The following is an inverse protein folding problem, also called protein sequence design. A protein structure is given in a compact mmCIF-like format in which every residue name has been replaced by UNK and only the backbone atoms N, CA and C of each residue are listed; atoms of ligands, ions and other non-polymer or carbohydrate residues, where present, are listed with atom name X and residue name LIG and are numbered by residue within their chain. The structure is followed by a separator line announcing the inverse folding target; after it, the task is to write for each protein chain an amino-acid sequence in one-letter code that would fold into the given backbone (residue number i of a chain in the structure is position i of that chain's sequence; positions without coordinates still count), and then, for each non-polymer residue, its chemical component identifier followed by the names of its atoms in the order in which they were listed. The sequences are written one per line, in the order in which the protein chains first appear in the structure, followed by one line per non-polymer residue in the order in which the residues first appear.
data_IF_507287650058
#
_entry.id   IF_507287650058
#
_cell.length_a   1.000
_cell.length_b   1.000
_cell.length_c   1.000
_cell.angle_alpha   90.00
_cell.angle_beta   90.00
_cell.angle_gamma   90.00
#
_symmetry.space_group_name_H-M   'P 1'
#
loop_
_entity.id
_entity.type
_entity.pdbx_description
1 polymer ?
#
# COMPACT_ATOMS: atom_id res chain seq x y z
N UNK A 1 -66.49 45.41 1.26
CA UNK A 1 -65.49 43.89 0.68
C UNK A 1 -64.17 44.05 0.47
N UNK A 2 -63.24 43.60 0.64
CA UNK A 2 -62.96 41.86 0.32
C UNK A 2 -61.49 42.20 -0.03
N UNK A 3 -60.26 42.02 0.37
CA UNK A 3 -59.29 41.87 -0.81
C UNK A 3 -57.99 42.85 0.47
N UNK A 4 -56.65 42.59 -0.05
CA UNK A 4 -56.07 41.79 0.20
C UNK A 4 -54.91 41.34 0.52
N UNK A 5 -54.62 40.48 1.78
CA UNK A 5 -53.06 40.07 2.30
C UNK A 5 -52.05 39.70 1.56
N UNK A 6 -51.04 40.22 1.11
CA UNK A 6 -49.68 39.75 0.63
C UNK A 6 -49.36 39.29 1.73
N UNK A 7 -48.63 37.98 2.35
CA UNK A 7 -48.18 37.33 2.98
C UNK A 7 -46.87 36.45 1.74
N UNK A 8 -45.71 37.16 1.67
CA UNK A 8 -44.34 36.48 0.64
C UNK A 8 -44.39 35.28 1.43
N UNK A 9 -44.32 34.22 1.13
CA UNK A 9 -44.10 32.57 1.59
C UNK A 9 -42.45 32.76 1.52
N UNK A 10 -41.66 32.45 2.25
CA UNK A 10 -40.18 32.68 2.46
C UNK A 10 -39.80 30.50 1.97
N UNK A 11 -39.14 30.67 0.73
CA UNK A 11 -39.35 29.40 0.15
C UNK A 11 -37.68 29.08 0.70
N UNK A 12 -37.98 28.21 2.15
CA UNK A 12 -36.22 27.67 2.49
C UNK A 12 -36.00 26.44 0.84
N UNK A 13 -34.77 27.06 0.96
CA UNK A 13 -33.51 25.87 -0.15
C UNK A 13 -33.64 25.29 0.96
N UNK A 14 -33.88 24.11 0.89
CA UNK A 14 -33.48 22.79 1.90
C UNK A 14 -32.50 22.32 0.88
N UNK A 15 -31.26 22.65 1.28
CA UNK A 15 -29.84 22.13 0.47
C UNK A 15 -29.69 20.78 0.78
N UNK A 16 -29.43 19.63 -0.10
CA UNK A 16 -29.81 18.17 0.15
C UNK A 16 -28.42 18.49 0.60
N UNK A 17 -27.53 18.53 1.36
CA UNK A 17 -26.15 18.19 1.79
C UNK A 17 -25.61 16.92 2.17
N UNK A 18 -25.06 16.60 0.48
CA UNK A 18 -24.69 15.24 0.42
C UNK A 18 -23.60 15.00 1.43
N UNK A 19 -23.72 14.68 2.69
CA UNK A 19 -22.56 14.25 3.58
C UNK A 19 -21.80 13.18 3.53
N UNK A 20 -20.77 13.23 3.13
CA UNK A 20 -19.84 12.13 2.85
C UNK A 20 -19.26 11.40 4.07
N UNK A 21 -20.36 10.63 4.85
CA UNK A 21 -19.86 9.67 6.14
C UNK A 21 -18.27 9.24 5.73
N UNK A 22 -17.81 9.29 6.73
CA UNK A 22 -15.94 9.06 6.81
C UNK A 22 -16.59 6.99 7.11
N UNK A 23 -16.63 6.61 6.30
CA UNK A 23 -16.71 5.03 5.73
C UNK A 23 -15.62 4.55 7.37
N UNK A 24 -16.43 3.30 8.12
CA UNK A 24 -16.24 2.56 9.38
C UNK A 24 -14.91 2.83 9.46
N UNK A 25 -14.07 2.23 10.68
CA UNK A 25 -12.55 1.81 9.98
C UNK A 25 -12.69 0.33 9.93
N UNK A 26 -13.27 -0.29 9.83
CA UNK A 26 -13.26 -1.79 9.34
C UNK A 26 -13.18 -1.95 7.44
N UNK A 27 -13.82 -1.14 7.15
CA UNK A 27 -14.02 -0.50 5.63
C UNK A 27 -12.38 -0.13 5.27
N UNK A 28 -11.36 0.33 6.04
CA UNK A 28 -10.46 0.61 5.69
C UNK A 28 -9.21 0.22 5.80
N UNK A 29 -9.47 -0.94 6.98
CA UNK A 29 -8.39 -2.20 7.23
C UNK A 29 -8.65 -2.89 5.67
N UNK A 30 -9.93 -3.29 6.00
CA UNK A 30 -10.45 -3.99 4.42
C UNK A 30 -9.72 -3.50 3.25
N UNK A 31 -8.99 -2.49 2.91
CA UNK A 31 -8.69 -2.07 1.64
C UNK A 31 -6.95 -2.06 1.92
N UNK A 32 -6.63 -2.17 3.02
CA UNK A 32 -5.19 -2.67 3.32
C UNK A 32 -4.95 -4.53 3.10
N UNK A 33 -6.18 -4.77 3.45
CA UNK A 33 -6.27 -6.38 3.01
C UNK A 33 -6.33 -6.64 2.11
N UNK A 34 -7.06 -6.37 0.73
CA UNK A 34 -7.17 -6.44 -0.43
C UNK A 34 -5.62 -6.11 -1.18
N UNK A 35 -5.20 -5.03 -0.59
CA UNK A 35 -3.49 -5.14 -1.14
C UNK A 35 -2.60 -5.93 -0.56
N UNK A 36 -2.79 -6.64 0.44
CA UNK A 36 -2.02 -7.52 1.04
C UNK A 36 -2.24 -8.80 0.94
N UNK A 37 -3.50 -9.21 0.94
CA UNK A 37 -3.94 -11.12 0.70
C UNK A 37 -4.89 -10.63 -0.24
N UNK A 38 -5.57 -9.72 -0.87
CA UNK A 38 -5.35 -9.94 -2.31
C UNK A 38 -7.71 -9.62 -2.14
N UNK A 39 -7.72 -8.49 -3.26
CA UNK A 39 -8.98 -8.70 -3.29
C UNK A 39 -9.80 -10.04 -3.75
N UNK A 40 -10.82 -10.38 -2.76
CA UNK A 40 -11.50 -11.47 -3.28
C UNK A 40 -12.98 -10.87 -3.47
N UNK A 41 -12.96 -11.37 -5.19
CA UNK A 41 -13.66 -10.51 -6.24
C UNK A 41 -15.42 -10.72 -5.18
N UNK A 42 -15.42 -9.22 -4.97
CA UNK A 42 -16.76 -9.53 -3.92
C UNK A 42 -18.09 -9.11 -4.73
N UNK A 43 -19.05 -10.34 -4.42
CA UNK A 43 -20.30 -9.57 -6.07
C UNK A 43 -20.83 -8.48 -5.41
N UNK A 44 -21.28 -8.07 -6.62
CA UNK A 44 -21.60 -6.37 -6.06
C UNK A 44 -23.00 -6.34 -5.39
N UNK A 45 -23.21 -5.57 -4.16
CA UNK A 45 -24.16 -5.22 -3.74
C UNK A 45 -25.66 -5.47 -4.24
N UNK A 46 -26.09 -6.53 -4.43
CA UNK A 46 -27.74 -6.41 -4.93
C UNK A 46 -28.35 -5.26 -4.35
N UNK A 47 -29.03 -4.45 -5.41
CA UNK A 47 -29.87 -3.06 -5.28
C UNK A 47 -30.49 -3.29 -4.30
N UNK A 48 -30.91 -2.43 -3.18
CA UNK A 48 -31.61 -2.27 -2.22
C UNK A 48 -33.29 -2.69 -2.57
N UNK A 49 -33.88 -3.08 -2.04
CA UNK A 49 -35.26 -3.45 -2.84
C UNK A 49 -36.06 -1.99 -2.35
N UNK A 50 -35.97 -1.64 -3.43
CA UNK A 50 -37.31 0.01 -3.98
C UNK A 50 -38.34 -0.32 -3.09
N UNK A 51 -38.92 0.70 -2.35
CA UNK A 51 -40.15 0.65 -1.61
C UNK A 51 -41.30 0.55 -2.59
N UNK A 52 -41.95 -0.51 -2.51
CA UNK A 52 -43.13 -1.07 -3.23
C UNK A 52 -43.70 0.70 -3.53
N UNK A 53 -44.43 1.21 -4.51
CA UNK A 53 -45.54 2.15 -4.73
C UNK A 53 -46.64 1.96 -5.32
N UNK A 54 -47.78 1.57 -5.12
CA UNK A 54 -48.92 1.07 -5.34
C UNK A 54 -49.89 1.63 -7.02
N UNK A 55 -50.09 1.10 -7.82
CA UNK A 55 -50.37 1.37 -9.36
C UNK A 55 -51.86 2.26 -9.43
N UNK A 56 -51.61 3.49 -10.28
CA UNK A 56 -52.47 4.22 -11.47
C UNK A 56 -51.93 4.27 -12.63
N UNK A 57 -52.85 4.04 -13.76
CA UNK A 57 -52.71 4.51 -15.25
C UNK A 57 -53.79 5.16 -15.77
N UNK A 58 -53.71 5.57 -17.13
CA UNK A 58 -52.55 5.33 -18.02
C UNK A 58 -52.65 6.91 -18.76
N UNK A 59 -51.74 6.84 -20.10
CA UNK A 59 -51.88 7.10 -21.26
C UNK A 59 -50.71 8.06 -22.53
N UNK A 60 -50.75 7.48 -23.59
CA UNK A 60 -49.64 7.69 -24.25
C UNK A 60 -50.24 8.17 -25.44
N UNK A 61 -49.78 8.43 -26.97
CA UNK A 61 -48.43 8.11 -27.32
C UNK A 61 -47.84 9.47 -28.12
N UNK A 62 -46.76 9.59 -28.52
CA UNK A 62 -46.00 9.60 -30.27
C UNK A 62 -44.72 10.08 -30.03
N UNK A 63 -43.77 9.23 -31.32
CA UNK A 63 -42.78 9.48 -32.21
C UNK A 63 -43.10 10.26 -33.12
N UNK A 64 -41.89 10.93 -34.16
CA UNK A 64 -40.33 11.09 -34.49
C UNK A 64 -40.16 11.92 -34.35
N UNK A 65 -38.50 12.12 -34.70
CA UNK A 65 -37.76 12.90 -35.66
C UNK A 65 -37.62 13.86 -35.72
N UNK A 66 -36.46 15.13 -35.66
CA UNK A 66 -35.07 14.62 -36.47
C UNK A 66 -34.23 16.18 -36.10
N UNK A 67 -33.32 16.56 -36.62
CA UNK A 67 -32.26 16.69 -37.36
C UNK A 67 -30.82 17.19 -37.38
N UNK A 68 -30.30 16.60 -38.23
CA UNK A 68 -28.40 16.90 -38.91
C UNK A 68 -28.45 18.23 -39.33
N UNK A 69 -27.57 19.21 -39.69
CA UNK A 69 -26.39 18.80 -39.86
C UNK A 69 -25.02 19.42 -39.70
N UNK A 70 -23.69 19.39 -40.55
CA UNK A 70 -22.67 20.32 -40.22
C UNK A 70 -22.06 21.32 -41.57
N UNK A 71 -21.69 21.77 -41.32
CA UNK A 71 -20.28 22.26 -41.47
C UNK A 71 -19.13 23.06 -40.82
N UNK A 72 -17.77 23.39 -41.65
CA UNK A 72 -16.69 22.81 -42.57
C UNK A 72 -15.44 23.63 -42.44
N UNK A 73 -14.45 23.91 -42.70
CA UNK A 73 -13.26 24.47 -43.29
C UNK A 73 -12.71 25.88 -42.54
N UNK A 74 -12.02 26.51 -42.91
CA UNK A 74 -10.68 26.51 -43.54
C UNK A 74 -9.97 27.65 -42.65
N UNK A 75 -8.49 27.55 -43.02
CA UNK A 75 -7.57 26.99 -43.48
C UNK A 75 -6.49 28.06 -44.15
N UNK A 76 -4.61 27.75 -44.28
CA UNK A 76 -3.45 28.50 -44.48
C UNK A 76 -3.26 29.06 -43.32
N UNK A 77 -1.69 28.80 -43.21
CA UNK A 77 -0.21 28.92 -43.60
C UNK A 77 0.11 30.45 -44.28
N UNK A 78 1.43 30.36 -43.12
CA UNK A 78 2.33 31.17 -43.74
C UNK A 78 3.61 30.53 -42.50
N UNK A 79 4.88 31.23 -43.55
CA UNK A 79 6.15 31.10 -43.11
C UNK A 79 7.46 32.28 -43.50
N UNK A 80 8.25 32.25 -43.06
CA UNK A 80 9.90 33.09 -43.35
C UNK A 80 10.53 33.36 -41.98
N UNK A 81 11.96 33.97 -41.51
CA UNK A 81 12.68 33.19 -42.09
C UNK A 81 14.12 33.88 -41.80
N UNK A 82 15.33 33.21 -41.10
CA UNK A 82 16.41 34.10 -41.40
C UNK A 82 17.09 35.22 -40.07
N UNK A 83 18.25 35.11 -39.41
CA UNK A 83 19.36 34.97 -39.21
C UNK A 83 20.13 35.91 -38.35
N UNK A 84 21.15 35.31 -38.40
CA UNK A 84 22.37 35.91 -37.82
C UNK A 84 22.97 36.49 -36.88
N UNK A 85 24.16 36.44 -36.26
CA UNK A 85 24.52 37.48 -34.74
C UNK A 85 25.52 36.65 -33.92
N UNK A 86 26.46 35.77 -34.23
CA UNK A 86 28.10 36.61 -34.24
C UNK A 86 28.56 36.80 -32.84
N UNK A 87 29.93 36.38 -32.88
CA UNK A 87 30.80 36.21 -31.86
C UNK A 87 31.91 36.77 -31.68
N UNK A 88 32.39 37.56 -30.68
CA UNK A 88 33.81 37.67 -30.39
C UNK A 88 33.78 38.16 -28.74
N UNK A 89 34.64 37.13 -28.12
CA UNK A 89 35.81 36.74 -27.34
C UNK A 89 37.37 37.12 -27.32
N UNK A 90 37.66 37.16 -26.28
CA UNK A 90 39.35 37.70 -25.71
C UNK A 90 39.26 37.24 -24.10
N UNK A 91 40.64 37.13 -23.54
CA UNK A 91 42.10 36.75 -23.43
C UNK A 91 42.30 36.87 -22.71
N UNK A 92 43.01 36.43 -21.39
CA UNK A 92 43.53 34.63 -21.31
C UNK A 92 44.06 34.28 -19.59
N UNK A 93 44.78 33.08 -20.25
CA UNK A 93 45.52 32.78 -19.03
C UNK A 93 47.42 32.84 -19.43
N UNK A 94 48.37 32.29 -18.54
CA UNK A 94 48.61 31.75 -17.63
C UNK A 94 49.58 32.31 -16.39
N UNK A 95 49.60 31.47 -15.59
CA UNK A 95 51.14 31.15 -14.50
C UNK A 95 51.40 30.11 -14.09
N UNK A 96 52.69 29.58 -13.89
CA UNK A 96 53.33 28.92 -13.32
C UNK A 96 54.13 29.04 -11.94
N UNK A 97 54.67 28.12 -10.76
CA UNK A 97 54.16 27.09 -11.12
C UNK A 97 54.90 26.60 -9.22
N UNK A 98 55.67 25.48 -8.65
CA UNK A 98 55.12 24.81 -7.76
C UNK A 98 55.74 24.34 -6.48
N UNK A 99 55.56 24.25 -4.95
CA UNK A 99 56.11 23.54 -4.56
C UNK A 99 55.71 22.46 -3.19
N UNK A 100 56.54 21.42 -3.23
CA UNK A 100 56.89 20.71 -1.99
C UNK A 100 55.32 19.52 -1.80
N UNK A 101 55.46 18.51 -2.01
CA UNK A 101 55.15 17.03 -1.67
C UNK A 101 55.15 17.35 -0.01
N UNK A 102 54.83 16.57 0.54
CA UNK A 102 54.48 15.66 2.23
C UNK A 102 53.21 14.91 2.46
N UNK A 103 53.82 13.59 1.94
CA UNK A 103 53.56 12.89 1.81
C UNK A 103 53.00 12.06 3.44
N UNK A 104 51.94 11.54 4.17
CA UNK A 104 51.47 11.06 5.13
C UNK A 104 50.27 10.59 5.22
N UNK A 105 50.08 9.21 5.29
CA UNK A 105 48.66 8.63 5.76
C UNK A 105 48.07 8.24 4.88
N UNK A 106 47.53 7.47 4.23
CA UNK A 106 46.41 7.28 3.93
C UNK A 106 45.42 6.40 4.96
N UNK A 107 44.38 6.79 5.44
CA UNK A 107 42.74 5.99 5.38
C UNK A 107 42.07 6.00 4.11
N UNK A 108 42.46 4.56 3.61
CA UNK A 108 41.80 4.37 2.15
C UNK A 108 40.57 4.03 2.74
N UNK A 109 39.75 4.45 1.99
CA UNK A 109 38.04 4.23 1.79
C UNK A 109 37.07 4.22 2.97
N UNK A 110 37.35 5.26 3.61
CA UNK A 110 35.46 5.01 3.91
C UNK A 110 34.53 5.29 3.01
N UNK A 111 34.62 4.24 2.65
CA UNK A 111 33.76 3.80 1.12
C UNK A 111 31.77 3.85 1.70
N UNK A 112 31.56 5.35 1.64
CA UNK A 112 29.79 5.30 2.06
C UNK A 112 29.89 4.95 0.99
N UNK A 113 28.32 4.08 1.34
CA UNK A 113 27.64 3.56 0.85
C UNK A 113 27.17 3.30 -0.86
N UNK A 114 27.36 5.08 -1.05
CA UNK A 114 26.79 5.30 -2.44
C UNK A 114 26.87 4.60 -3.58
N UNK A 115 27.67 3.98 -3.74
CA UNK A 115 27.94 3.23 -5.04
C UNK A 115 28.36 1.43 -3.91
N UNK A 116 26.99 1.03 -3.54
CA UNK A 116 26.81 -0.43 -2.89
C UNK A 116 26.77 -1.04 -3.97
N UNK A 117 27.62 -1.89 -4.81
CA UNK A 117 27.23 -3.05 -5.57
C UNK A 117 25.89 -3.70 -5.36
N UNK A 118 25.09 -3.81 -6.17
CA UNK A 118 23.28 -4.11 -6.25
C UNK A 118 23.48 -5.45 -5.95
N UNK A 119 24.66 -6.53 -6.10
CA UNK A 119 24.84 -7.99 -5.23
C UNK A 119 25.25 -7.73 -3.63
N UNK A 120 25.54 -7.39 -3.04
CA UNK A 120 26.39 -6.94 -1.90
C UNK A 120 25.12 -6.36 -1.18
N UNK A 121 24.12 -5.36 -1.77
CA UNK A 121 23.10 -5.21 -0.64
C UNK A 121 21.81 -6.03 -1.08
N UNK A 122 21.78 -6.52 -1.97
CA UNK A 122 20.96 -8.08 -1.71
C UNK A 122 21.10 -9.48 -1.17
N UNK A 123 22.64 -9.51 -0.96
CA UNK A 123 23.29 -10.10 0.08
C UNK A 123 22.92 -9.87 1.71
N UNK A 124 22.92 -8.50 1.60
CA UNK A 124 22.61 -8.27 3.42
C UNK A 124 21.40 -8.04 3.50
N UNK A 125 20.02 -7.79 2.47
CA UNK A 125 18.84 -7.69 2.88
C UNK A 125 18.52 -9.36 2.86
N UNK A 126 18.98 -10.50 2.08
CA UNK A 126 18.66 -11.62 2.37
C UNK A 126 19.56 -12.62 4.15
N UNK A 127 20.48 -11.71 3.85
CA UNK A 127 21.13 -12.22 5.41
C UNK A 127 20.20 -11.61 6.72
N UNK A 128 19.57 -10.37 6.24
CA UNK A 128 18.71 -9.46 7.40
C UNK A 128 17.29 -10.51 7.78
N UNK A 129 16.73 -10.87 6.46
CA UNK A 129 15.73 -11.90 6.74
C UNK A 129 15.81 -13.25 7.38
N UNK A 130 16.74 -13.73 6.68
CA UNK A 130 17.11 -15.15 7.09
C UNK A 130 17.73 -15.05 8.49
N UNK A 131 18.34 -14.30 9.26
CA UNK A 131 18.89 -13.93 10.26
C UNK A 131 17.87 -13.83 11.59
N UNK A 132 16.45 -13.81 11.12
CA UNK A 132 15.50 -13.39 11.99
C UNK A 132 14.36 -14.46 12.37
N UNK A 133 14.30 -15.60 13.16
CA UNK A 133 13.65 -16.36 13.67
C UNK A 133 12.41 -15.99 13.93
N UNK A 134 12.42 -14.90 15.18
CA UNK A 134 11.44 -14.06 15.66
C UNK A 134 11.76 -12.46 15.72
N UNK A 135 10.45 -11.66 15.71
CA UNK A 135 10.47 -10.31 15.38
C UNK A 135 9.25 -9.70 15.96
N UNK A 136 9.27 -8.82 16.88
CA UNK A 136 7.96 -8.20 17.64
C UNK A 136 8.25 -6.67 17.23
N UNK A 137 7.60 -5.57 17.02
CA UNK A 137 7.04 -4.47 17.50
C UNK A 137 6.09 -3.60 17.05
N UNK A 138 6.13 -2.20 17.05
CA UNK A 138 5.15 -1.13 16.73
C UNK A 138 5.12 -0.94 14.70
N UNK A 139 3.70 -0.81 14.18
CA UNK A 139 3.63 -0.33 13.14
C UNK A 139 2.67 0.55 13.04
N UNK A 140 3.22 1.89 11.82
CA UNK A 140 1.84 2.45 11.55
C UNK A 140 1.70 1.99 9.71
N UNK A 141 0.49 1.85 9.98
CA UNK A 141 0.10 1.59 8.17
C UNK A 141 -0.43 2.66 7.82
N UNK A 142 -0.25 3.33 6.09
CA UNK A 142 -0.92 4.12 5.49
C UNK A 142 -1.32 3.52 4.44
N UNK A 143 -2.65 3.60 4.14
CA UNK A 143 -3.17 3.07 3.24
C UNK A 143 -3.57 3.56 1.94
N UNK A 144 -4.00 3.47 0.81
CA UNK A 144 -3.93 4.01 -0.63
C UNK A 144 -4.59 5.38 -0.33
N UNK A 145 -6.04 5.43 0.76
CA UNK A 145 -6.97 6.64 0.82
C UNK A 145 -5.48 7.88 1.88
N UNK A 146 -4.81 7.39 2.46
CA UNK A 146 -3.72 8.31 3.37
C UNK A 146 -3.74 8.15 4.90
N UNK A 147 -5.47 7.37 5.27
CA UNK A 147 -5.42 6.69 6.64
C UNK A 147 -4.34 6.34 7.00
N UNK A 148 -4.45 6.77 8.05
CA UNK A 148 -3.22 5.81 9.37
C UNK A 148 -3.69 5.23 10.57
N UNK A 149 -3.18 3.74 10.62
CA UNK A 149 -3.89 3.15 11.54
C UNK A 149 -2.61 2.41 12.43
N UNK A 150 -2.15 2.69 13.77
CA UNK A 150 -1.58 1.91 14.40
C UNK A 150 -1.54 0.52 14.87
N UNK A 151 -0.91 -0.05 15.02
CA UNK A 151 -0.56 -1.33 16.25
C UNK A 151 0.85 -2.02 16.54
N UNK A 152 0.54 -3.25 16.29
CA UNK A 152 1.57 -4.28 16.61
C UNK A 152 1.70 -5.54 15.85
N UNK A 153 2.81 -5.38 15.70
CA UNK A 153 3.72 -6.47 14.89
C UNK A 153 4.24 -7.90 15.58
N UNK A 154 4.11 -8.75 15.24
CA UNK A 154 4.47 -10.07 16.17
C UNK A 154 4.65 -10.86 14.86
N UNK A 155 6.33 -11.64 14.42
CA UNK A 155 6.30 -12.31 13.71
C UNK A 155 7.54 -13.63 13.92
N UNK A 156 6.93 -15.12 13.95
CA UNK A 156 7.66 -15.84 14.20
C UNK A 156 7.93 -16.97 12.99
N UNK A 157 9.13 -17.41 12.39
CA UNK A 157 9.45 -18.24 11.46
C UNK A 157 9.32 -19.38 11.80
N UNK A 158 8.38 -20.57 10.99
CA UNK A 158 8.29 -20.36 9.58
C UNK A 158 7.06 -19.56 9.75
N UNK A 159 6.39 -19.05 8.63
CA UNK A 159 4.83 -18.72 8.17
C UNK A 159 4.12 -17.90 8.96
N UNK A 160 4.62 -17.85 10.47
CA UNK A 160 3.59 -17.03 11.71
C UNK A 160 3.46 -15.47 11.75
N UNK A 161 2.72 -14.85 11.69
CA UNK A 161 2.19 -13.57 11.10
C UNK A 161 1.58 -13.17 12.78
N UNK A 162 1.05 -12.36 13.24
CA UNK A 162 0.35 -11.06 13.31
C UNK A 162 0.28 -10.28 13.66
N UNK A 163 -0.83 -9.11 12.92
CA UNK A 163 -1.15 -7.38 13.05
C UNK A 163 -1.87 -7.68 14.52
N UNK A 164 -1.72 -6.88 15.03
CA UNK A 164 -2.66 -6.29 16.11
C UNK A 164 -2.88 -5.07 15.86
N UNK A 165 -3.98 -4.54 15.59
CA UNK A 165 -4.53 -2.96 15.52
C UNK A 165 -4.81 -2.45 16.56
N UNK A 166 -4.78 -1.24 16.71
CA UNK A 166 -4.80 -0.55 18.07
C UNK A 166 -6.09 0.25 17.92
N UNK A 167 -6.93 0.32 19.00
CA UNK A 167 -8.32 0.84 18.98
C UNK A 167 -8.02 1.89 18.66
N UNK A 168 -9.68 2.88 17.86
CA UNK A 168 -11.22 1.91 17.46
C UNK A 168 -11.36 0.86 16.49
N UNK A 169 -10.28 0.47 15.90
CA UNK A 169 -10.13 -0.78 14.83
C UNK A 169 -10.52 -2.21 16.05
N UNK A 170 -11.37 -2.89 15.70
CA UNK A 170 -11.62 -4.36 15.46
C UNK A 170 -10.83 -5.31 15.20
N UNK A 171 -9.70 -4.82 14.14
CA UNK A 171 -9.72 -5.47 13.56
C UNK A 171 -8.00 -6.28 13.84
N UNK A 172 -7.76 -7.89 13.42
CA UNK A 172 -6.63 -8.40 13.59
C UNK A 172 -6.75 -9.23 12.80
N UNK A 173 -5.22 -9.56 12.12
CA UNK A 173 -4.73 -10.25 10.88
C UNK A 173 -3.77 -11.22 11.43
N UNK A 174 -3.86 -13.10 11.49
CA UNK A 174 -3.17 -13.92 11.68
C UNK A 174 -2.64 -14.72 10.52
N UNK A 175 -1.63 -15.29 10.66
CA UNK A 175 -1.19 -16.50 9.63
C UNK A 175 -0.81 -17.50 10.95
N UNK A 176 -0.87 -18.29 10.23
CA UNK A 176 -0.39 -19.99 11.02
C UNK A 176 0.44 -20.70 10.61
N UNK A 177 1.01 -19.78 9.14
CA UNK A 177 2.17 -20.43 8.53
C UNK A 177 1.23 -21.34 7.29
N UNK A 178 0.04 -21.75 7.21
CA UNK A 178 -0.65 -22.47 5.75
C UNK A 178 -1.64 -21.32 5.05
N UNK A 179 -2.39 -20.73 6.08
CA UNK A 179 -3.77 -19.52 5.96
C UNK A 179 -2.81 -18.56 6.71
N UNK A 180 -3.82 -17.03 5.95
CA UNK A 180 -3.66 -15.81 7.16
C UNK A 180 -5.33 -15.46 6.89
N UNK A 181 -5.71 -15.49 7.87
CA UNK A 181 -7.30 -15.04 8.86
C UNK A 181 -7.44 -13.72 9.23
N UNK A 182 -7.99 -12.64 8.44
CA UNK A 182 -8.88 -11.84 8.70
C UNK A 182 -9.78 -12.31 9.70
N UNK A 183 -9.79 -10.94 10.57
CA UNK A 183 -10.70 -11.25 12.03
C UNK A 183 -11.27 -10.11 12.33
N UNK A 184 -12.56 -9.73 12.67
CA UNK A 184 -13.04 -9.00 13.00
C UNK A 184 -13.75 -8.83 14.44
N UNK A 185 -13.17 -8.54 15.39
CA UNK A 185 -13.48 -8.89 16.92
C UNK A 185 -14.62 -8.60 16.90
N UNK A 186 -15.21 -7.43 16.60
CA UNK A 186 -16.35 -6.71 17.11
C UNK A 186 -17.60 -7.62 16.00
N UNK A 187 -17.98 -7.70 14.78
CA UNK A 187 -18.58 -8.53 14.08
C UNK A 187 -18.56 -10.16 14.39
N UNK A 188 -17.09 -10.72 14.68
CA UNK A 188 -17.01 -11.94 15.12
C UNK A 188 -16.91 -12.85 13.35
N UNK A 189 -16.65 -12.40 12.67
CA UNK A 189 -16.33 -12.37 10.97
C UNK A 189 -14.60 -12.97 11.02
N UNK A 190 -14.50 -13.89 10.30
CA UNK A 190 -12.96 -14.31 9.78
C UNK A 190 -13.10 -14.26 7.79
N UNK A 191 -12.09 -14.11 7.32
CA UNK A 191 -11.97 -14.00 5.90
C UNK A 191 -10.48 -14.86 6.05
N UNK A 192 -10.57 -15.87 4.96
CA UNK A 192 -9.33 -17.02 4.87
C UNK A 192 -8.81 -17.13 3.56
N UNK A 193 -7.24 -16.59 3.71
CA UNK A 193 -6.63 -16.77 2.66
C UNK A 193 -5.06 -17.75 2.30
N UNK A 194 -4.52 -18.11 1.70
CA UNK A 194 -3.53 -18.63 1.45
C UNK A 194 -2.37 -18.20 1.67
N UNK A 195 -1.75 -18.10 2.56
CA UNK A 195 -0.16 -17.31 3.17
C UNK A 195 0.47 -16.95 1.37
N UNK A 196 0.97 -18.38 0.51
CA UNK A 196 1.09 -18.35 -0.59
C UNK A 196 0.93 -17.17 -2.03
N UNK A 197 -0.39 -16.54 -1.57
CA UNK A 197 -0.86 -15.88 -2.70
C UNK A 197 -0.57 -14.67 -2.04
N UNK A 198 0.08 -14.10 -1.08
CA UNK A 198 -0.08 -12.62 -0.50
C UNK A 198 1.70 -12.11 -0.72
N UNK A 199 1.83 -10.72 -1.05
CA UNK A 199 2.69 -10.11 -1.12
C UNK A 199 4.10 -10.32 -0.06
N UNK A 200 3.38 -10.44 1.35
CA UNK A 200 4.02 -10.61 2.38
C UNK A 200 4.88 -11.95 2.93
N UNK A 201 4.64 -12.67 1.53
CA UNK A 201 4.74 -14.53 2.13
C UNK A 201 6.79 -14.36 1.88
N UNK A 202 7.68 -13.64 1.48
CA UNK A 202 8.81 -13.32 1.60
C UNK A 202 9.62 -13.42 2.55
N UNK A 203 8.92 -12.46 3.44
CA UNK A 203 9.02 -12.16 4.83
C UNK A 203 9.01 -13.43 5.82
N UNK A 204 7.93 -14.25 5.51
CA UNK A 204 7.21 -15.77 6.47
C UNK A 204 8.30 -16.83 5.81
N UNK A 205 8.44 -16.98 4.72
CA UNK A 205 9.49 -18.34 4.74
C UNK A 205 10.66 -18.47 5.73
N UNK A 206 10.73 -19.28 6.19
CA UNK A 206 11.88 -20.14 6.94
C UNK A 206 13.29 -19.66 5.99
N UNK A 207 13.63 -19.76 4.74
CA UNK A 207 14.66 -18.98 3.65
C UNK A 207 14.08 -17.99 2.90
N UNK A 208 14.66 -17.47 2.29
CA UNK A 208 14.33 -16.79 1.44
C UNK A 208 15.63 -16.17 0.53
N UNK A 209 15.03 -16.30 -0.89
CA UNK A 209 16.50 -15.15 -1.61
C UNK A 209 15.98 -14.72 -2.46
N UNK A 210 15.46 -13.16 -2.37
CA UNK A 210 15.14 -12.03 -2.98
C UNK A 210 15.54 -12.33 -3.85
N UNK A 211 16.99 -12.48 -4.85
CA UNK A 211 17.44 -12.07 -6.36
C UNK A 211 16.55 -13.79 -7.07
N UNK A 212 15.78 -14.98 -6.41
CA UNK A 212 15.61 -16.20 -6.94
C UNK A 212 14.23 -16.15 -7.01
N UNK A 213 12.87 -15.35 -5.76
CA UNK A 213 12.14 -15.86 -5.30
C UNK A 213 11.32 -14.96 -5.62
N UNK A 214 11.44 -13.80 -6.24
CA UNK A 214 11.17 -12.55 -7.02
C UNK A 214 12.07 -11.58 -7.71
N UNK A 215 11.07 -10.91 -8.40
CA UNK A 215 11.99 -10.21 -9.47
C UNK A 215 12.19 -8.66 -8.82
N UNK A 216 13.70 -8.43 -8.84
CA UNK A 216 14.18 -7.45 -8.53
C UNK A 216 14.41 -6.58 -9.85
N UNK A 217 13.84 -5.49 -9.75
CA UNK A 217 13.53 -4.07 -10.27
C UNK A 217 14.49 -2.76 -10.39
N UNK A 218 14.84 -2.66 -8.98
CA UNK A 218 15.32 -1.35 -9.00
C UNK A 218 15.95 -1.42 -7.43
N UNK A 219 17.68 -0.90 -7.27
CA UNK A 219 18.14 -0.88 -5.84
C UNK A 219 18.45 0.20 -6.20
N UNK A 220 18.32 1.13 -5.24
CA UNK A 220 19.03 2.81 -5.22
C UNK A 220 18.88 3.20 -3.69
N UNK A 221 19.80 4.22 -3.63
CA UNK A 221 19.96 5.28 -2.39
C UNK A 221 19.21 6.19 -2.06
N UNK A 222 18.12 6.43 -1.57
CA UNK A 222 17.27 7.40 -1.35
C UNK A 222 17.85 7.99 0.14
N UNK A 223 17.18 9.56 0.24
CA UNK A 223 17.98 10.26 1.39
C UNK A 223 17.77 9.66 2.96
N UNK A 224 17.43 8.76 2.94
CA UNK A 224 16.42 7.68 4.06
C UNK A 224 17.29 6.87 4.17
N UNK A 225 18.13 6.12 3.57
CA UNK A 225 18.85 4.96 3.51
C UNK A 225 18.76 4.08 2.14
N UNK A 226 18.61 2.83 2.25
CA UNK A 226 18.54 2.08 0.86
C UNK A 226 17.13 1.44 0.77
N UNK A 227 17.00 1.20 -0.59
CA UNK A 227 15.33 0.95 -1.21
C UNK A 227 15.63 -0.19 -2.21
N UNK A 228 15.19 -1.21 -1.83
CA UNK A 228 14.88 -2.36 -2.62
C UNK A 228 13.61 -2.33 -3.41
N UNK A 229 13.60 -2.56 -4.51
CA UNK A 229 12.39 -2.46 -5.42
C UNK A 229 12.09 -4.14 -6.00
N UNK A 230 11.42 -4.58 -6.12
CA UNK A 230 11.08 -5.89 -6.49
C UNK A 230 9.05 -6.25 -6.57
N UNK A 231 9.32 -7.37 -7.58
CA UNK A 231 7.83 -7.87 -7.94
C UNK A 231 7.50 -8.82 -7.68
N UNK A 232 6.25 -9.34 -7.50
CA UNK A 232 5.73 -10.87 -7.34
C UNK A 232 4.72 -11.11 -7.99
N UNK A 233 5.19 -12.19 -8.82
CA UNK A 233 3.98 -12.68 -9.74
C UNK A 233 3.11 -13.41 -9.56
N UNK A 234 3.11 -14.21 -8.45
CA UNK A 234 2.45 -15.02 -7.92
C UNK A 234 1.32 -15.10 -6.45
N UNK A 235 0.75 -13.29 -6.93
CA UNK A 235 -0.06 -12.70 -5.96
C UNK A 235 -1.64 -12.90 -6.62
N UNK A 236 -2.64 -12.93 -5.45
CA UNK A 236 -4.09 -12.64 -5.86
C UNK A 236 -4.35 -11.49 -7.13
N UNK A 237 -4.87 -11.56 -8.27
CA UNK A 237 -5.22 -10.73 -9.24
C UNK A 237 -3.72 -10.02 -10.42
N UNK A 238 -2.73 -10.59 -9.86
CA UNK A 238 -1.53 -10.10 -11.04
C UNK A 238 -0.16 -9.86 -10.30
N UNK A 239 0.30 -9.26 -10.73
CA UNK A 239 1.77 -9.09 -10.09
C UNK A 239 1.88 -7.87 -9.40
N UNK A 240 1.96 -7.69 -8.07
CA UNK A 240 2.16 -7.19 -6.95
C UNK A 240 3.98 -6.22 -7.19
N UNK A 241 3.78 -4.74 -6.34
CA UNK A 241 5.12 -4.50 -6.21
C UNK A 241 5.28 -4.30 -4.97
N UNK A 242 6.44 -4.42 -4.31
CA UNK A 242 7.01 -4.69 -3.27
C UNK A 242 8.54 -3.65 -3.05
N UNK A 243 8.24 -2.43 -2.37
CA UNK A 243 9.45 -1.99 -2.29
C UNK A 243 9.78 -1.49 -0.52
N UNK A 244 11.11 -2.16 -0.10
CA UNK A 244 11.91 -2.18 1.12
C UNK A 244 12.55 -1.06 1.20
N UNK A 245 12.51 -0.59 2.42
CA UNK A 245 13.19 0.26 3.06
C UNK A 245 13.87 0.07 4.24
N UNK A 246 15.40 -0.22 3.81
CA UNK A 246 16.02 -0.12 4.98
C UNK A 246 16.80 1.18 5.67
N UNK A 247 17.58 1.14 6.71
CA UNK A 247 18.67 2.27 7.16
C UNK A 247 19.87 2.01 6.25
N UNK A 248 20.51 3.08 5.96
CA UNK A 248 21.73 2.85 5.31
C UNK A 248 22.48 1.83 5.47
N UNK A 249 22.72 0.46 5.73
CA UNK A 249 23.53 0.12 6.37
C UNK A 249 23.35 -1.25 6.36
N UNK A 250 21.45 -1.70 5.95
CA UNK A 250 20.94 -2.80 5.41
C UNK A 250 20.79 -3.58 6.74
N UNK A 251 20.77 -2.86 8.04
CA UNK A 251 20.44 -3.85 9.66
C UNK A 251 19.40 -4.10 9.83
N UNK A 252 18.54 -2.76 9.40
CA UNK A 252 17.23 -2.51 9.44
C UNK A 252 16.62 -2.46 9.16
N UNK A 253 15.08 -3.16 8.36
CA UNK A 253 13.93 -2.51 7.47
C UNK A 253 13.14 -1.81 8.28
N UNK A 254 13.12 -0.18 8.03
CA UNK A 254 12.21 0.63 8.56
C UNK A 254 10.66 0.60 8.05
N UNK A 255 10.71 -0.17 6.91
CA UNK A 255 9.13 0.45 6.46
C UNK A 255 9.02 -0.46 5.07
N UNK A 256 8.07 -1.15 4.50
CA UNK A 256 7.60 -1.50 3.18
C UNK A 256 6.77 -1.27 2.85
N UNK A 257 6.51 -0.79 1.63
CA UNK A 257 5.46 -0.20 0.90
C UNK A 257 5.02 -1.42 -0.26
N UNK A 258 3.51 -1.84 -0.56
CA UNK A 258 3.57 -2.69 -1.75
C UNK A 258 2.13 -2.10 -2.85
N UNK A 259 2.43 -1.98 -3.95
CA UNK A 259 1.46 -1.82 -4.31
C UNK A 259 0.57 -3.07 -5.52
N UNK A 260 -0.84 -2.93 -5.33
CA UNK A 260 -1.20 -4.30 -5.79
C UNK A 260 -1.91 -4.19 -7.29
N UNK A 261 -2.08 -5.54 -8.07
CA UNK A 261 -2.35 -5.08 -9.42
C UNK A 261 -2.94 -4.55 -9.59
N UNK A 262 -4.37 -3.74 -9.05
CA UNK A 262 -5.14 -2.89 -9.56
C UNK A 262 -4.75 -1.29 -9.02
N UNK A 263 -3.07 -1.00 -8.65
CA UNK A 263 -2.62 -0.05 -8.17
C UNK A 263 -3.08 0.69 -6.87
N UNK A 264 -3.61 0.14 -5.54
CA UNK A 264 -3.92 0.40 -4.60
C UNK A 264 -2.11 0.14 -3.70
N UNK A 265 -1.85 1.60 -3.29
CA UNK A 265 -0.56 1.49 -2.78
C UNK A 265 -0.72 1.49 -1.11
N UNK A 266 -0.23 0.58 -0.41
CA UNK A 266 -0.50 0.62 0.87
C UNK A 266 1.17 0.40 1.52
N UNK A 267 1.44 1.36 2.35
CA UNK A 267 2.69 1.93 2.86
C UNK A 267 2.72 1.11 4.40
N UNK A 268 3.77 0.44 4.88
CA UNK A 268 3.50 0.03 6.30
C UNK A 268 5.21 0.48 6.87
N UNK A 269 5.13 1.28 8.10
CA UNK A 269 6.19 1.92 8.57
C UNK A 269 6.27 0.75 10.20
N UNK A 270 7.47 1.30 10.54
CA UNK A 270 8.19 -0.49 11.30
C UNK A 270 8.67 0.67 12.47
N UNK A 271 8.66 0.31 14.28
CA UNK A 271 9.47 0.84 15.10
C UNK A 271 9.74 0.12 16.10
N UNK A 272 10.24 0.29 17.09
CA UNK A 272 10.79 -0.51 18.52
C UNK A 272 10.83 -1.82 18.05
N UNK A 273 11.44 -2.28 16.97
CA UNK A 273 11.80 -3.93 16.50
C UNK A 273 13.08 -4.61 17.38
N UNK A 274 12.30 -5.72 17.59
CA UNK A 274 12.72 -6.61 18.64
C UNK A 274 12.82 -7.93 18.28
N UNK A 275 14.19 -8.22 17.87
CA UNK A 275 14.52 -9.74 17.67
C UNK A 275 15.08 -10.86 18.05
N UNK A 276 14.79 -11.92 18.07
CA UNK A 276 15.17 -12.81 19.27
C UNK A 276 14.19 -13.30 19.98
N UNK A 277 13.27 -12.79 20.80
CA UNK A 277 12.48 -12.61 21.39
C UNK A 277 11.72 -14.12 21.50
N UNK A 278 11.42 -14.87 22.59
CA UNK A 278 10.33 -16.15 22.76
C UNK A 278 9.32 -15.01 22.58
N UNK A 279 8.10 -15.90 21.68
CA UNK A 279 6.95 -15.16 21.04
C UNK A 279 5.79 -16.66 21.44
N UNK A 280 4.60 -16.98 21.76
CA UNK A 280 3.92 -17.96 22.44
C UNK A 280 3.39 -18.24 20.97
N UNK A 281 2.90 -19.39 20.38
CA UNK A 281 2.85 -20.07 19.74
C UNK A 281 1.21 -20.23 19.13
N UNK A 282 0.41 -19.35 20.58
CA UNK A 282 -0.98 -19.68 20.36
C UNK A 282 -1.42 -18.22 19.77
N UNK A 283 -0.33 -17.06 20.03
CA UNK A 283 -0.95 -15.83 19.07
C UNK A 283 -1.33 -15.94 17.91
N UNK A 284 -0.93 -17.27 17.29
CA UNK A 284 -0.80 -17.29 16.07
C UNK A 284 -1.82 -18.27 15.34
N UNK A 285 -2.66 -18.57 16.40
CA UNK A 285 -3.78 -20.05 16.09
C UNK A 285 -5.12 -18.83 15.41
N UNK A 286 -5.27 -19.87 14.31
CA UNK A 286 -6.77 -19.84 13.66
C UNK A 286 -7.81 -21.01 13.62
N UNK A 287 -8.91 -20.18 14.09
CA UNK A 287 -9.86 -21.24 14.42
C UNK A 287 -10.53 -21.88 12.88
N UNK A 288 -10.77 -22.76 12.17
CA UNK A 288 -11.32 -23.41 10.50
C UNK A 288 -12.79 -23.35 10.81
N UNK A 289 -13.10 -23.62 12.04
CA UNK A 289 -14.45 -23.78 12.28
C UNK A 289 -14.59 -24.89 12.81
N UNK A 290 -13.64 -25.93 12.53
CA UNK A 290 -14.17 -27.71 12.84
C UNK A 290 -14.03 -27.68 14.92
N UNK A 291 -14.55 -29.05 15.31
CA UNK A 291 -15.15 -29.08 16.38
C UNK A 291 -13.66 -29.26 17.06
N UNK A 292 -12.42 -29.13 17.22
CA UNK A 292 -11.10 -29.57 17.62
C UNK A 292 -10.62 -27.87 17.46
N UNK A 293 -10.52 -27.74 16.43
CA UNK A 293 -10.62 -25.74 16.49
C UNK A 293 -11.42 -25.16 17.88
N UNK A 294 -12.60 -25.66 18.11
CA UNK A 294 -13.44 -24.43 18.76
C UNK A 294 -13.06 -25.45 20.16
N UNK A 295 -12.56 -26.14 20.71
CA UNK A 295 -11.98 -26.78 21.96
C UNK A 295 -10.47 -26.06 22.29
N UNK A 296 -9.82 -25.99 21.25
CA UNK A 296 -8.21 -25.67 21.73
C UNK A 296 -8.68 -24.20 21.74
N UNK A 297 -9.47 -23.50 20.83
CA UNK A 297 -10.29 -21.52 21.12
C UNK A 297 -10.20 -21.57 22.35
N UNK A 298 -10.99 -22.26 23.27
CA UNK A 298 -11.47 -22.40 24.51
C UNK A 298 -10.68 -22.61 25.64
N UNK A 299 -9.66 -23.65 25.28
CA UNK A 299 -8.12 -23.84 26.14
C UNK A 299 -7.44 -22.54 25.79
N UNK A 300 -7.08 -22.05 25.10
CA UNK A 300 -6.58 -20.83 24.53
C UNK A 300 -6.79 -19.69 25.53
N UNK A 301 -8.40 -19.78 25.68
CA UNK A 301 -8.81 -18.30 26.22
C UNK A 301 -9.24 -18.80 27.50
N UNK A 302 -8.96 -20.02 28.33
CA UNK A 302 -9.09 -20.21 29.85
C UNK A 302 -7.34 -20.20 30.68
N UNK A 303 -6.62 -19.72 29.92
CA UNK A 303 -4.53 -19.58 30.35
C UNK A 303 -4.72 -18.12 30.35
#
# INVERSE_FOLDING_TARGET
MTGRRHLLAAGSLLVLAASLQPAPATAQVSSFLDGLFGRKEQPAPAPAPEPEVPPAAPTAPKKPAAQTPKPAKDAKAGADKAASGAKPAAKAAPSDAPAKVAAVGAPTAASSMLDAEPAAVLAQANAYFNGMTTLSGNFVQIAADGRRIGGKLTLAKPGRLRFDYDQPSPMEVVADGTSVAVKDRKLKTQDLYFISQTPLKFLLRDKIDLARDLTVSDIANDPGGIRISLEDRATLGGTSKIQLFFDAEVKTLSQWRITDPQGYQTTVQLSNLQKGKAIDGSQFFINYGRSEDKAMEKQIKAQ
#
